data_IF_683289787158
#
_entry.id   IF_683289787158
#
_cell.length_a   1.000
_cell.length_b   1.000
_cell.length_c   1.000
_cell.angle_alpha   90.00
_cell.angle_beta   90.00
_cell.angle_gamma   90.00
#
_symmetry.space_group_name_H-M   'P 1'
#
loop_
_entity.id
_entity.type
_entity.pdbx_description
1 polymer ?
#
# COMPACT_ATOMS: atom_id res chain seq x y z
N UNK A 1 -24.19 10.85 14.77
CA UNK A 1 -23.91 12.29 15.03
C UNK A 1 -22.23 12.37 14.05
N UNK A 2 -21.61 13.64 13.27
CA UNK A 2 -20.07 13.58 13.01
C UNK A 2 -19.64 14.09 14.56
N UNK A 3 -18.56 12.82 14.50
CA UNK A 3 -17.15 13.20 15.42
C UNK A 3 -16.00 13.50 15.49
N UNK A 4 -15.49 14.84 15.96
CA UNK A 4 -14.20 14.80 15.70
C UNK A 4 -13.44 14.65 16.69
N UNK A 5 -12.40 13.88 16.19
CA UNK A 5 -11.68 12.59 18.09
C UNK A 5 -9.91 13.64 17.50
N UNK A 6 -9.80 14.26 18.78
CA UNK A 6 -8.23 14.58 18.90
C UNK A 6 -7.56 13.34 19.33
N UNK A 7 -6.76 12.55 18.92
CA UNK A 7 -6.07 11.41 18.97
C UNK A 7 -4.50 11.82 19.02
N UNK A 8 -3.52 11.59 19.75
CA UNK A 8 -2.00 11.81 19.82
C UNK A 8 -1.72 13.04 18.49
N UNK A 9 -1.89 14.24 18.86
CA UNK A 9 -2.07 15.48 17.99
C UNK A 9 -2.45 15.38 16.19
N UNK A 10 -3.53 14.44 15.98
CA UNK A 10 -3.94 14.00 15.13
C UNK A 10 -5.32 14.47 15.22
N UNK A 11 -6.45 14.27 14.23
CA UNK A 11 -7.50 14.73 14.45
C UNK A 11 -8.09 13.41 13.44
N UNK A 12 -9.03 12.84 13.62
CA UNK A 12 -10.07 12.08 13.28
C UNK A 12 -11.44 12.46 12.88
N UNK A 13 -12.03 12.24 11.28
CA UNK A 13 -13.39 12.88 11.55
C UNK A 13 -13.89 11.30 11.61
N UNK A 14 -14.88 11.37 12.65
CA UNK A 14 -16.02 9.99 12.00
C UNK A 14 -17.39 10.82 11.75
N UNK A 15 -17.84 10.36 10.70
CA UNK A 15 -19.13 10.01 10.35
C UNK A 15 -19.80 9.69 10.78
N UNK A 16 -21.37 9.43 11.31
CA UNK A 16 -22.30 8.89 11.35
C UNK A 16 -22.10 7.68 12.51
N UNK A 17 -21.91 8.30 14.00
CA UNK A 17 -21.34 8.00 15.33
C UNK A 17 -22.66 7.49 16.14
N UNK A 18 -22.90 6.28 16.01
CA UNK A 18 -24.24 5.94 17.01
C UNK A 18 -23.76 5.70 18.39
N UNK A 19 -22.91 5.19 18.80
CA UNK A 19 -22.85 4.95 20.20
C UNK A 19 -21.29 4.95 20.46
N UNK A 20 -20.90 5.30 22.06
CA UNK A 20 -19.78 5.23 22.87
C UNK A 20 -18.78 4.17 22.46
N UNK A 21 -19.49 2.99 22.45
CA UNK A 21 -19.28 1.77 22.07
C UNK A 21 -18.09 1.75 20.70
N UNK A 22 -19.31 1.75 19.93
CA UNK A 22 -19.02 1.80 18.34
C UNK A 22 -17.73 3.14 18.01
N UNK A 23 -17.44 4.39 18.63
CA UNK A 23 -16.69 5.30 18.74
C UNK A 23 -15.04 4.40 19.25
N UNK A 24 -15.45 4.42 20.65
CA UNK A 24 -13.96 3.36 20.90
C UNK A 24 -13.68 1.98 19.95
N UNK A 25 -14.66 1.27 19.17
CA UNK A 25 -14.26 0.30 18.51
C UNK A 25 -13.41 1.24 17.21
N UNK A 26 -14.29 2.26 16.46
CA UNK A 26 -13.65 2.91 15.22
C UNK A 26 -12.06 3.41 15.41
N UNK A 27 -11.78 4.05 16.83
CA UNK A 27 -10.80 4.59 17.06
C UNK A 27 -9.71 3.39 16.99
N UNK A 28 -10.20 2.12 17.48
CA UNK A 28 -9.38 1.69 17.81
C UNK A 28 -9.03 0.93 16.13
N UNK A 29 -9.90 0.80 15.27
CA UNK A 29 -9.52 0.35 14.04
C UNK A 29 -8.73 1.28 13.29
N UNK A 30 -8.95 2.17 13.99
CA UNK A 30 -7.82 3.45 12.92
C UNK A 30 -6.60 3.75 13.49
N UNK A 31 -6.30 3.65 14.67
CA UNK A 31 -4.94 3.57 15.34
C UNK A 31 -4.92 2.57 16.55
N UNK A 32 -5.09 0.87 16.17
CA UNK A 32 -4.87 0.12 16.62
C UNK A 32 -3.63 -0.20 18.05
N UNK A 33 -2.78 0.82 17.36
CA UNK A 33 -1.50 0.34 18.65
C UNK A 33 -2.42 1.39 19.69
N UNK A 34 -2.91 2.36 19.97
CA UNK A 34 -3.56 2.85 20.38
C UNK A 34 -4.43 2.66 21.70
N UNK A 35 -3.74 2.49 23.00
CA UNK A 35 -4.61 2.12 24.28
C UNK A 35 -5.24 3.24 25.02
N UNK A 36 -6.89 3.66 24.43
CA UNK A 36 -7.44 3.87 25.35
C UNK A 36 -7.54 4.19 26.68
N UNK A 37 -7.58 5.06 27.48
CA UNK A 37 -7.84 5.60 28.85
C UNK A 37 -8.90 6.47 29.26
N UNK A 38 -9.10 7.53 28.28
CA UNK A 38 -9.90 8.21 28.92
C UNK A 38 -10.64 9.47 27.07
N UNK A 39 -12.08 9.76 27.05
CA UNK A 39 -12.60 10.54 26.46
C UNK A 39 -12.78 11.69 27.12
N UNK A 40 -12.33 12.64 26.34
CA UNK A 40 -13.11 14.12 27.31
C UNK A 40 -13.40 15.19 26.01
N UNK A 41 -14.36 15.85 26.55
CA UNK A 41 -14.95 16.88 25.25
C UNK A 41 -14.63 18.18 26.42
N UNK A 42 -14.49 19.45 26.20
CA UNK A 42 -15.24 20.54 26.27
C UNK A 42 -16.62 21.14 25.83
N UNK A 43 -17.36 21.45 26.92
CA UNK A 43 -18.60 22.15 26.75
C UNK A 43 -18.79 23.53 26.86
N UNK A 44 -20.24 24.57 26.63
CA UNK A 44 -20.28 25.57 26.30
C UNK A 44 -19.80 26.80 27.48
N UNK A 45 -19.74 25.82 28.90
CA UNK A 45 -18.93 26.69 29.61
C UNK A 45 -17.63 26.71 30.15
N UNK A 46 -16.73 26.45 29.05
CA UNK A 46 -15.46 25.48 28.83
C UNK A 46 -14.91 24.76 29.96
N UNK A 47 -15.85 23.92 30.37
CA UNK A 47 -15.35 22.36 30.92
C UNK A 47 -15.41 21.50 30.77
N UNK A 48 -14.38 20.60 31.38
CA UNK A 48 -13.54 19.47 30.27
C UNK A 48 -14.41 18.37 31.49
N UNK A 49 -15.40 17.55 30.25
CA UNK A 49 -16.47 16.65 30.96
C UNK A 49 -15.64 15.23 30.26
N UNK A 50 -15.64 14.46 31.03
CA UNK A 50 -15.12 12.47 30.98
C UNK A 50 -16.51 11.79 30.51
N UNK A 51 -16.08 11.09 28.97
CA UNK A 51 -16.93 10.92 28.68
C UNK A 51 -17.02 9.20 29.58
N UNK A 52 -17.90 8.97 30.19
CA UNK A 52 -17.89 7.62 31.01
C UNK A 52 -18.60 6.23 30.57
N UNK A 53 -19.53 6.87 30.09
CA UNK A 53 -20.54 6.09 29.80
C UNK A 53 -21.86 6.48 28.61
N UNK A 54 -22.43 5.65 28.23
CA UNK A 54 -23.65 6.46 26.68
C UNK A 54 -24.70 7.18 27.20
N UNK A 55 -24.65 7.74 28.69
CA UNK A 55 -25.58 8.44 29.23
C UNK A 55 -24.57 10.34 28.26
N UNK A 56 -23.07 10.04 29.15
CA UNK A 56 -22.37 11.42 28.89
C UNK A 56 -22.36 11.50 27.41
N UNK A 57 -22.19 10.40 26.63
CA UNK A 57 -22.24 10.01 25.04
C UNK A 57 -23.90 11.18 24.21
N UNK A 58 -24.47 10.62 25.10
CA UNK A 58 -26.08 10.69 24.60
C UNK A 58 -25.82 12.91 24.25
N UNK A 59 -25.50 13.22 25.11
CA UNK A 59 -25.40 14.85 25.44
C UNK A 59 -24.19 15.30 24.13
N UNK A 60 -23.16 14.91 24.02
CA UNK A 60 -22.46 15.37 23.00
C UNK A 60 -23.43 15.79 21.25
N UNK A 61 -24.55 14.74 21.21
CA UNK A 61 -25.71 14.87 19.92
C UNK A 61 -26.51 15.86 20.00
N UNK A 62 -26.49 16.35 21.64
CA UNK A 62 -27.79 17.81 21.19
C UNK A 62 -26.72 19.17 20.72
N UNK A 63 -25.50 19.04 20.75
CA UNK A 63 -24.63 20.64 20.61
C UNK A 63 -23.65 19.86 19.47
N UNK A 64 -23.24 21.25 18.84
CA UNK A 64 -23.38 21.19 17.31
C UNK A 64 -21.72 20.87 16.92
N UNK A 65 -21.03 21.30 17.41
CA UNK A 65 -19.47 21.25 16.87
C UNK A 65 -18.43 20.77 18.36
N UNK A 66 -18.10 19.58 18.68
CA UNK A 66 -17.32 18.84 19.70
C UNK A 66 -16.44 18.42 19.00
N UNK A 67 -14.66 18.67 19.71
CA UNK A 67 -13.87 17.78 19.44
C UNK A 67 -13.54 17.34 20.53
N UNK A 68 -13.37 15.82 20.46
CA UNK A 68 -13.34 14.64 21.66
C UNK A 68 -12.22 14.61 22.01
N UNK A 69 -11.33 14.67 23.22
CA UNK A 69 -9.81 14.80 23.05
C UNK A 69 -10.09 12.85 23.64
N UNK A 70 -9.26 12.40 22.85
CA UNK A 70 -8.62 10.78 23.05
C UNK A 70 -7.25 11.15 23.98
N UNK A 71 -7.47 10.27 25.30
CA UNK A 71 -6.30 10.04 25.77
C UNK A 71 -6.02 8.84 26.04
N UNK A 72 -4.58 8.57 26.31
CA UNK A 72 -4.29 7.26 26.05
C UNK A 72 -2.61 6.60 26.21
N UNK A 73 -2.29 5.77 26.01
CA UNK A 73 -1.00 5.00 25.63
C UNK A 73 -0.97 4.19 24.16
N UNK A 74 0.05 4.46 24.17
CA UNK A 74 0.61 3.38 22.69
C UNK A 74 1.25 2.38 23.30
N UNK A 75 0.71 1.19 22.78
CA UNK A 75 0.52 -0.29 23.06
C UNK A 75 2.10 -0.85 22.25
N UNK A 76 3.25 -0.71 23.31
CA UNK A 76 4.65 -1.02 22.60
C UNK A 76 4.62 -2.51 22.29
N UNK A 77 4.20 -3.39 22.91
CA UNK A 77 4.39 -4.59 22.43
C UNK A 77 3.69 -4.99 20.96
N UNK A 78 2.11 -4.28 20.43
CA UNK A 78 1.74 -4.32 19.53
C UNK A 78 2.15 -3.77 17.92
N UNK A 79 3.05 -2.57 18.67
CA UNK A 79 3.86 -1.70 17.57
C UNK A 79 5.43 -3.15 17.42
N UNK A 80 5.50 -3.13 18.39
CA UNK A 80 7.05 -4.24 18.08
C UNK A 80 7.10 -5.96 17.50
N UNK A 81 5.34 -6.18 17.57
CA UNK A 81 4.59 -7.39 17.04
C UNK A 81 4.50 -6.73 15.50
N UNK A 82 3.74 -5.87 14.86
CA UNK A 82 4.01 -5.24 13.93
C UNK A 82 4.89 -4.93 13.43
N UNK A 83 5.68 -4.26 13.47
CA UNK A 83 6.87 -3.69 13.01
C UNK A 83 7.93 -5.25 12.46
N UNK A 84 7.76 -6.53 13.44
CA UNK A 84 8.51 -7.59 13.12
C UNK A 84 7.59 -8.13 11.90
N UNK A 85 6.06 -7.82 12.30
CA UNK A 85 5.42 -8.48 11.09
C UNK A 85 6.23 -7.70 9.36
N UNK A 86 6.08 -6.40 9.60
CA UNK A 86 6.56 -5.85 8.54
C UNK A 86 7.85 -6.39 7.88
N UNK A 87 8.95 -6.30 8.59
CA UNK A 87 10.06 -6.85 8.19
C UNK A 87 10.12 -8.04 7.66
N UNK A 88 9.49 -9.00 8.28
CA UNK A 88 9.41 -10.32 7.40
C UNK A 88 8.41 -9.74 5.83
N UNK A 89 7.59 -9.67 5.54
CA UNK A 89 6.85 -8.87 4.55
C UNK A 89 7.61 -8.72 3.41
N UNK A 90 8.44 -6.89 3.89
CA UNK A 90 9.48 -6.55 3.07
C UNK A 90 10.62 -7.75 2.30
N UNK A 91 10.71 -8.65 3.54
CA UNK A 91 11.94 -9.61 3.01
C UNK A 91 11.45 -10.61 2.15
N UNK A 92 9.83 -10.90 1.86
CA UNK A 92 9.38 -11.63 0.92
C UNK A 92 9.14 -11.14 -0.02
N UNK A 93 8.86 -9.94 -0.40
CA UNK A 93 8.76 -8.97 -0.94
C UNK A 93 10.18 -8.65 -1.66
N UNK A 94 11.12 -8.40 -1.42
CA UNK A 94 12.60 -8.56 -1.48
C UNK A 94 13.08 -9.41 -2.73
N UNK A 95 13.23 -10.79 -1.63
CA UNK A 95 12.99 -11.67 -2.62
C UNK A 95 12.16 -12.32 -3.60
N UNK A 96 10.74 -12.00 -3.73
CA UNK A 96 10.05 -12.29 -5.22
C UNK A 96 10.18 -10.78 -6.62
N UNK A 97 11.02 -9.96 -6.04
CA UNK A 97 11.16 -8.69 -6.71
C UNK A 97 12.51 -9.16 -7.28
N UNK A 98 13.66 -10.13 -6.45
CA UNK A 98 14.77 -11.18 -6.77
C UNK A 98 14.74 -11.80 -7.89
N UNK A 99 13.76 -12.76 -7.54
CA UNK A 99 13.00 -13.96 -8.35
C UNK A 99 12.76 -13.13 -9.79
N UNK A 100 11.86 -12.30 -9.84
CA UNK A 100 11.38 -11.86 -11.41
C UNK A 100 12.22 -11.17 -11.99
N UNK A 101 13.24 -10.38 -11.52
CA UNK A 101 14.89 -9.71 -12.75
C UNK A 101 15.57 -11.00 -12.58
N UNK A 102 15.51 -12.18 -11.94
CA UNK A 102 16.05 -13.63 -12.59
C UNK A 102 15.43 -13.19 -13.71
N UNK A 103 13.91 -13.91 -13.98
CA UNK A 103 13.18 -14.95 -15.15
C UNK A 103 13.83 -13.67 -16.09
N UNK A 104 13.27 -12.13 -15.94
CA UNK A 104 13.35 -11.75 -17.00
C UNK A 104 14.90 -11.40 -17.94
N UNK A 105 15.99 -11.49 -17.09
CA UNK A 105 17.07 -11.46 -17.72
C UNK A 105 17.12 -12.72 -18.04
N UNK A 106 16.78 -13.72 -17.75
CA UNK A 106 16.64 -15.46 -18.57
C UNK A 106 16.09 -14.73 -20.20
N UNK A 107 14.54 -14.26 -20.03
CA UNK A 107 13.46 -13.90 -21.45
C UNK A 107 14.54 -13.59 -22.08
N UNK A 108 15.11 -12.53 -21.75
CA UNK A 108 16.12 -11.13 -22.77
C UNK A 108 17.35 -11.77 -23.45
N UNK A 109 18.11 -13.13 -22.38
CA UNK A 109 18.84 -13.73 -22.98
C UNK A 109 18.58 -14.85 -24.16
N UNK A 110 17.24 -15.20 -23.75
CA UNK A 110 16.59 -16.37 -24.96
C UNK A 110 16.55 -15.19 -26.29
N UNK A 111 16.01 -14.27 -26.21
CA UNK A 111 15.67 -13.13 -26.98
C UNK A 111 16.63 -12.70 -27.97
N UNK A 112 17.83 -12.77 -26.95
CA UNK A 112 19.32 -12.32 -27.65
C UNK A 112 19.69 -13.53 -28.53
N UNK A 113 19.55 -14.70 -27.90
CA UNK A 113 20.30 -15.58 -29.01
C UNK A 113 19.21 -15.69 -30.42
N UNK A 114 17.54 -15.97 -30.21
CA UNK A 114 16.97 -15.56 -31.17
C UNK A 114 17.23 -14.87 -32.03
N UNK A 115 17.46 -13.64 -31.85
CA UNK A 115 17.36 -12.48 -33.04
C UNK A 115 19.24 -12.97 -33.77
N UNK A 116 19.71 -13.50 -32.65
CA UNK A 116 21.19 -13.64 -33.41
C UNK A 116 20.93 -15.05 -34.54
N UNK A 117 19.94 -15.89 -34.38
CA UNK A 117 19.62 -17.00 -35.50
C UNK A 117 19.17 -16.43 -36.32
N UNK A 118 18.35 -15.58 -36.47
CA UNK A 118 17.15 -15.18 -37.29
C UNK A 118 18.38 -14.01 -38.09
N UNK A 119 19.22 -13.41 -37.47
CA UNK A 119 20.08 -12.55 -38.79
C UNK A 119 21.06 -13.43 -39.06
N UNK A 120 21.80 -14.52 -38.69
CA UNK A 120 22.98 -15.51 -39.55
C UNK A 120 21.69 -15.97 -40.59
N UNK A 121 20.57 -16.16 -40.27
CA UNK A 121 19.49 -17.02 -41.31
C UNK A 121 19.11 -15.94 -42.49
N UNK A 122 19.08 -14.88 -42.20
CA UNK A 122 18.94 -13.77 -43.20
C UNK A 122 20.34 -13.21 -44.18
N UNK A 123 21.44 -13.19 -42.99
CA UNK A 123 22.44 -13.23 -44.15
C UNK A 123 22.85 -14.59 -44.91
N UNK A 124 22.49 -15.91 -44.50
CA UNK A 124 22.06 -17.36 -45.53
C UNK A 124 21.41 -16.83 -46.81
N UNK A 125 20.03 -16.70 -47.08
CA UNK A 125 19.27 -16.10 -47.68
C UNK A 125 19.96 -14.93 -48.61
N UNK A 126 20.34 -14.13 -48.09
CA UNK A 126 21.09 -12.81 -48.80
C UNK A 126 22.11 -13.25 -49.63
N UNK A 127 23.07 -14.11 -49.60
CA UNK A 127 24.02 -15.06 -49.60
C UNK A 127 23.76 -15.91 -51.08
N UNK A 128 23.03 -16.53 -50.43
CA UNK A 128 22.55 -17.66 -51.62
C UNK A 128 21.47 -16.85 -52.69
N UNK A 129 20.76 -15.64 -52.27
CA UNK A 129 20.17 -15.28 -53.66
C UNK A 129 21.17 -14.12 -54.25
N UNK A 130 22.76 -13.27 -53.86
CA UNK A 130 23.46 -13.09 -54.42
C UNK A 130 24.23 -14.08 -55.50
N UNK A 131 24.47 -15.43 -54.95
CA UNK A 131 25.32 -16.75 -55.79
C UNK A 131 24.68 -17.05 -56.88
N UNK A 132 22.79 -17.19 -56.93
CA UNK A 132 22.47 -17.74 -57.93
C UNK A 132 21.87 -16.25 -58.89
N UNK A 133 22.11 -15.44 -58.22
CA UNK A 133 21.99 -14.36 -59.37
C UNK A 133 23.20 -13.99 -60.45
N UNK A 134 24.44 -13.89 -59.77
CA UNK A 134 25.51 -14.15 -60.45
C UNK A 134 25.51 -15.55 -61.41
N UNK A 135 25.11 -16.48 -60.93
CA UNK A 135 25.14 -18.24 -61.63
C UNK A 135 24.45 -17.66 -62.91
N UNK A 136 23.59 -16.85 -62.53
CA UNK A 136 22.05 -16.51 -64.07
C UNK A 136 23.06 -15.89 -64.84
N UNK A 137 23.44 -14.72 -64.12
CA UNK A 137 24.89 -13.54 -64.75
C UNK A 137 26.04 -14.28 -65.92
N UNK A 138 26.52 -15.41 -65.44
CA UNK A 138 27.56 -16.29 -65.88
C UNK A 138 27.24 -17.03 -67.35
N UNK A 139 25.60 -17.39 -67.00
CA UNK A 139 25.21 -18.09 -68.17
C UNK A 139 24.31 -17.23 -69.43
N UNK A 140 24.67 -15.97 -68.96
CA UNK A 140 23.92 -15.36 -70.19
C UNK A 140 25.18 -14.69 -71.00
N UNK A 141 26.20 -14.52 -70.73
CA UNK A 141 27.44 -14.02 -70.98
C UNK A 141 28.47 -15.40 -72.04
N UNK A 142 27.85 -16.45 -72.07
CA UNK A 142 28.32 -17.74 -72.22
C UNK A 142 27.60 -18.21 -73.71
#
# INVERSE_FOLDING_TARGET
MNLKIACLGQEFNFEEVYSLEELKLRLYQTEPSFVLESLTYQDEEDDIITLANENDFSCLTTSTNFTVQAQGKIDQEWAIKEFKRNQRLIKRIANKVKQLKGKQRNILTKERLLLRKVKRYFIRVETDLRNRQRHKEYQIIN
#
